data_IF_318584678116
#
_entry.id   IF_318584678116
#
_cell.length_a   1.000
_cell.length_b   1.000
_cell.length_c   1.000
_cell.angle_alpha   90.00
_cell.angle_beta   90.00
_cell.angle_gamma   90.00
#
_symmetry.space_group_name_H-M   'P 1'
#
loop_
_entity.id
_entity.type
_entity.pdbx_description
1 polymer ?
#
# COMPACT_ATOMS: atom_id res chain seq x y z
N UNK A 1 -21.31 -14.88 -8.14
CA UNK A 1 -19.77 -15.05 -7.20
C UNK A 1 -20.22 -15.36 -5.63
N UNK A 2 -19.31 -16.55 -5.05
CA UNK A 2 -19.09 -17.34 -4.46
C UNK A 2 -19.74 -16.26 -2.90
N UNK A 3 -20.40 -16.65 -1.58
CA UNK A 3 -20.17 -15.95 -0.17
C UNK A 3 -18.69 -15.97 0.19
N UNK A 4 -17.58 -16.76 -0.26
CA UNK A 4 -16.46 -16.24 -0.03
C UNK A 4 -15.60 -15.03 -0.92
N UNK A 5 -16.07 -14.32 -1.50
CA UNK A 5 -15.91 -12.99 -2.26
C UNK A 5 -15.32 -11.95 -1.27
N UNK A 6 -14.58 -11.29 -1.35
CA UNK A 6 -13.70 -9.93 -0.55
C UNK A 6 -13.80 -9.32 -1.56
N UNK A 7 -15.07 -8.56 -2.12
CA UNK A 7 -16.10 -7.68 -3.06
C UNK A 7 -15.08 -6.59 -2.81
N UNK A 8 -14.47 -5.79 -1.13
CA UNK A 8 -14.02 -4.56 -1.25
C UNK A 8 -12.60 -4.42 -2.14
N UNK A 9 -11.92 -5.80 -2.08
CA UNK A 9 -10.64 -5.62 -3.34
C UNK A 9 -10.65 -4.54 -4.48
N UNK A 10 -11.87 -4.15 -4.86
CA UNK A 10 -12.17 -3.19 -5.72
C UNK A 10 -12.68 -2.14 -5.13
N UNK A 11 -12.35 -1.41 -4.54
CA UNK A 11 -13.12 -0.39 -3.71
C UNK A 11 -11.49 0.32 -3.36
N UNK A 12 -11.61 1.84 -3.37
CA UNK A 12 -10.31 2.82 -3.12
C UNK A 12 -10.32 2.34 -1.85
N UNK A 13 -10.85 2.50 -0.88
CA UNK A 13 -10.67 2.69 0.53
C UNK A 13 -10.03 1.70 1.00
N UNK A 14 -9.80 0.03 0.40
CA UNK A 14 -9.41 -1.34 0.95
C UNK A 14 -7.99 -0.74 0.17
N UNK A 15 -7.38 0.40 -0.68
CA UNK A 15 -5.90 0.55 -1.18
C UNK A 15 -6.09 1.30 -0.30
N UNK A 16 -6.42 1.81 1.10
CA UNK A 16 -6.13 2.59 2.51
C UNK A 16 -6.41 1.49 3.73
N UNK A 17 -6.55 0.83 4.02
CA UNK A 17 -7.07 -0.12 5.01
C UNK A 17 -5.98 -0.71 4.96
N UNK A 18 -5.36 -1.78 4.00
CA UNK A 18 -4.19 -2.80 3.54
C UNK A 18 -3.03 -2.04 4.14
N UNK A 19 -2.61 -0.79 3.53
CA UNK A 19 -1.21 -0.25 4.29
C UNK A 19 -1.45 0.25 5.57
N UNK A 20 -3.04 0.45 6.22
CA UNK A 20 -3.22 0.42 7.82
C UNK A 20 -2.71 -0.63 8.25
N UNK A 21 -3.26 -1.67 8.10
CA UNK A 21 -2.80 -2.77 8.58
C UNK A 21 -1.59 -3.73 9.28
N UNK A 22 -0.59 -3.08 7.85
CA UNK A 22 0.60 -3.30 8.07
C UNK A 22 1.32 -2.29 8.77
N UNK A 23 0.75 -0.97 8.84
CA UNK A 23 1.27 -0.47 9.95
C UNK A 23 1.20 -0.62 11.21
N UNK A 24 -0.22 -1.13 11.80
CA UNK A 24 -0.67 -1.36 12.56
C UNK A 24 -0.25 -2.35 13.06
N UNK A 25 0.51 -3.87 12.71
CA UNK A 25 1.18 -4.60 12.46
C UNK A 25 2.31 -4.13 13.04
N UNK A 26 3.09 -3.55 12.48
CA UNK A 26 4.38 -2.99 13.01
C UNK A 26 4.53 -2.27 13.60
N UNK A 27 3.53 -1.79 14.34
CA UNK A 27 3.46 -0.54 15.56
C UNK A 27 3.14 -1.17 16.79
N UNK A 28 2.97 -2.12 16.65
CA UNK A 28 2.46 -3.08 17.91
C UNK A 28 3.43 -4.30 17.92
N UNK A 29 4.96 -4.14 17.64
CA UNK A 29 5.74 -5.10 17.44
C UNK A 29 5.36 -6.73 16.66
N UNK A 30 4.85 -6.75 15.88
CA UNK A 30 4.04 -7.78 15.36
C UNK A 30 5.59 -7.89 13.76
N UNK A 31 6.05 -9.21 13.79
CA UNK A 31 7.17 -9.11 13.08
C UNK A 31 6.71 -8.96 11.45
N UNK A 32 5.57 -9.67 10.87
CA UNK A 32 5.12 -9.05 9.77
C UNK A 32 3.53 -9.38 9.66
N UNK A 33 3.10 -9.52 8.59
CA UNK A 33 1.84 -9.38 7.85
C UNK A 33 1.70 -10.19 6.23
N UNK A 34 1.09 -11.17 6.47
CA UNK A 34 0.45 -11.60 5.18
C UNK A 34 -0.65 -11.75 4.51
N UNK A 35 -0.98 -10.69 3.24
CA UNK A 35 -2.15 -10.65 2.80
C UNK A 35 -2.58 -11.79 1.96
N UNK A 36 -3.78 -12.29 2.00
CA UNK A 36 -4.80 -13.27 1.01
C UNK A 36 -5.36 -12.51 0.10
N UNK A 37 -5.06 -12.37 -1.21
CA UNK A 37 -3.80 -12.90 -2.03
C UNK A 37 -3.26 -12.20 -3.31
N UNK A 38 -2.32 -12.46 -3.55
CA UNK A 38 -1.87 -11.95 -4.63
C UNK A 38 -2.54 -12.05 -5.99
N UNK A 39 -3.55 -13.12 -6.52
CA UNK A 39 -4.53 -13.44 -7.55
C UNK A 39 -5.68 -14.12 -7.31
N UNK A 40 -6.41 -13.98 -7.93
CA UNK A 40 -7.84 -14.41 -7.86
C UNK A 40 -7.90 -16.33 -7.50
N UNK A 41 -8.19 -16.26 -6.87
CA UNK A 41 -7.90 -18.27 -7.09
C UNK A 41 -9.52 -18.77 -6.94
N UNK A 42 -9.01 -20.00 -7.74
CA UNK A 42 -10.66 -21.21 -7.56
C UNK A 42 -10.16 -22.10 -6.54
N UNK A 43 -11.33 -21.90 -5.15
CA UNK A 43 -11.37 -22.66 -4.58
C UNK A 43 -12.58 -23.67 -4.46
N UNK A 44 -12.69 -24.40 -5.75
CA UNK A 44 -13.65 -25.05 -5.28
C UNK A 44 -12.94 -26.60 -5.30
N UNK A 45 -14.23 -28.05 -4.89
CA UNK A 45 -13.41 -28.80 -4.01
C UNK A 45 -12.76 -29.94 -5.71
N UNK A 46 -11.72 -29.51 -6.61
CA UNK A 46 -11.35 -29.59 -7.69
C UNK A 46 -10.77 -29.13 -9.11
N UNK A 47 -11.06 -27.70 -8.55
CA UNK A 47 -10.73 -26.35 -9.64
C UNK A 47 -11.30 -26.85 -10.91
N UNK A 48 -12.57 -26.25 -10.76
CA UNK A 48 -13.70 -27.43 -11.97
C UNK A 48 -12.95 -26.02 -13.12
N UNK A 49 -12.29 -25.00 -13.00
CA UNK A 49 -12.73 -23.82 -13.96
C UNK A 49 -13.61 -23.19 -14.91
N UNK A 50 -14.64 -23.43 -13.72
CA UNK A 50 -16.08 -23.13 -13.52
C UNK A 50 -15.81 -21.32 -13.09
N UNK A 51 -16.77 -20.23 -13.54
CA UNK A 51 -16.65 -19.04 -13.58
C UNK A 51 -17.34 -18.47 -12.16
N UNK A 52 -18.50 -19.20 -11.55
CA UNK A 52 -18.91 -19.35 -10.24
C UNK A 52 -18.32 -20.45 -9.85
N UNK A 53 -17.03 -20.87 -9.33
CA UNK A 53 -16.36 -21.07 -8.12
C UNK A 53 -14.92 -20.47 -8.07
N UNK A 54 -14.55 -19.20 -8.76
CA UNK A 54 -13.95 -18.40 -8.53
C UNK A 54 -13.79 -17.73 -7.35
N UNK A 55 -13.09 -17.59 -6.72
CA UNK A 55 -13.38 -16.93 -5.24
C UNK A 55 -12.31 -15.13 -5.75
N UNK A 56 -12.75 -14.02 -5.49
CA UNK A 56 -12.21 -12.97 -5.52
C UNK A 56 -11.70 -12.04 -4.44
N UNK A 57 -10.48 -11.97 -3.96
CA UNK A 57 -9.55 -11.79 -3.26
C UNK A 57 -8.10 -11.05 -3.87
N UNK A 58 -7.67 -11.25 -4.71
CA UNK A 58 -6.42 -10.93 -5.38
C UNK A 58 -6.41 -9.49 -5.59
N UNK A 59 -5.57 -9.20 -6.17
CA UNK A 59 -4.94 -8.03 -6.34
C UNK A 59 -5.38 -7.69 -7.78
N UNK A 60 -5.54 -8.52 -9.04
CA UNK A 60 -6.28 -9.09 -10.43
C UNK A 60 -6.50 -10.48 -10.35
N UNK A 61 -7.14 -10.56 -11.26
CA UNK A 61 -7.51 -11.68 -12.07
C UNK A 61 -6.64 -12.01 -13.26
N UNK A 62 -5.20 -12.90 -13.46
CA UNK A 62 -4.86 -13.33 -14.75
C UNK A 62 -5.38 -13.68 -15.82
N UNK A 63 -6.78 -14.19 -15.41
CA UNK A 63 -6.99 -14.88 -16.44
C UNK A 63 -8.62 -14.43 -16.68
N UNK A 64 -8.51 -13.31 -16.52
CA UNK A 64 -10.05 -12.36 -16.42
C UNK A 64 -10.66 -12.57 -17.45
N UNK A 65 -10.27 -12.78 -18.46
CA UNK A 65 -10.53 -12.50 -20.19
C UNK A 65 -11.25 -14.09 -20.36
N UNK A 66 -10.50 -15.08 -20.13
CA UNK A 66 -10.93 -16.27 -19.99
C UNK A 66 -11.75 -17.20 -18.97
N UNK A 67 -12.03 -16.42 -17.94
CA UNK A 67 -12.56 -17.05 -16.83
C UNK A 67 -14.06 -15.90 -17.05
N UNK A 68 -13.90 -15.05 -16.84
CA UNK A 68 -14.94 -14.00 -17.18
C UNK A 68 -15.54 -13.21 -18.07
N UNK A 69 -14.71 -13.72 -19.07
CA UNK A 69 -14.71 -12.86 -20.77
C UNK A 69 -14.95 -11.24 -20.55
N UNK A 70 -13.83 -11.00 -19.25
CA UNK A 70 -13.65 -9.39 -19.20
C UNK A 70 -12.78 -9.28 -18.86
N UNK A 71 -11.72 -9.10 -19.51
CA UNK A 71 -10.03 -8.20 -19.67
C UNK A 71 -9.97 -7.38 -18.73
N UNK A 72 -11.07 -6.35 -18.35
CA UNK A 72 -10.98 -5.44 -17.22
C UNK A 72 -10.85 -6.07 -15.72
N UNK A 73 -10.68 -7.40 -15.53
CA UNK A 73 -10.22 -8.15 -14.67
C UNK A 73 -9.12 -8.57 -14.65
N UNK A 74 -8.05 -8.13 -15.70
CA UNK A 74 -6.44 -8.43 -15.28
C UNK A 74 -6.14 -7.13 -14.74
N UNK A 75 -7.00 -5.83 -14.91
CA UNK A 75 -6.53 -4.48 -14.17
C UNK A 75 -6.12 -4.98 -12.69
N UNK A 76 -4.70 -4.46 -12.48
CA UNK A 76 -4.32 -3.90 -10.82
C UNK A 76 -5.73 -3.31 -10.06
N UNK A 77 -6.07 -4.12 -9.13
CA UNK A 77 -7.37 -3.34 -8.06
C UNK A 77 -5.96 -2.73 -6.99
N UNK A 78 -7.51 -1.15 -6.76
CA UNK A 78 -6.55 -0.49 -5.42
C UNK A 78 -5.57 -0.64 -4.47
N UNK A 79 -5.95 -1.92 -3.98
CA UNK A 79 -5.39 -2.06 -2.94
C UNK A 79 -3.29 -2.79 -3.00
N UNK A 80 -3.50 -3.43 -4.40
CA UNK A 80 -2.33 -3.58 -4.94
C UNK A 80 -1.67 -1.96 -5.04
N UNK A 81 -1.42 -0.54 -5.64
CA UNK A 81 -0.77 -0.04 -5.22
C UNK A 81 -0.52 0.55 -3.94
N UNK A 82 -0.81 0.44 -2.76
CA UNK A 82 -0.18 0.60 -1.66
C UNK A 82 0.29 -0.43 -1.15
N UNK A 83 0.05 -1.87 -0.97
CA UNK A 83 0.60 -2.83 -0.47
C UNK A 83 1.92 -3.21 -1.33
N UNK A 84 2.10 -2.96 -2.92
CA UNK A 84 2.92 -2.85 -2.72
C UNK A 84 4.00 -2.19 -3.06
N UNK A 85 3.83 -1.34 -2.25
CA UNK A 85 4.76 -0.67 -1.70
C UNK A 85 5.35 -0.54 -0.28
N UNK A 86 4.25 -1.51 0.61
CA UNK A 86 4.58 -1.26 1.56
C UNK A 86 5.78 -2.63 1.80
N UNK A 87 5.21 -3.82 0.77
CA UNK A 87 6.02 -5.02 0.78
C UNK A 87 7.47 -4.16 -0.04
N UNK A 88 7.58 -3.38 -0.64
CA UNK A 88 8.57 -3.26 -1.79
C UNK A 88 9.49 -2.37 -0.24
N UNK A 89 9.20 -1.37 0.46
CA UNK A 89 10.03 -0.33 0.78
C UNK A 89 10.16 -0.15 2.65
N UNK A 90 9.64 -1.52 3.25
CA UNK A 90 9.48 -2.08 4.49
C UNK A 90 10.22 -3.45 4.56
N UNK A 91 11.37 -3.99 3.54
CA UNK A 91 11.79 -4.81 4.11
C UNK A 91 12.17 -5.54 5.04
N UNK A 92 11.92 -6.90 5.04
CA UNK A 92 12.56 -7.96 5.67
C UNK A 92 13.93 -7.49 6.45
N UNK A 93 13.66 -7.81 8.14
CA UNK A 93 14.46 -7.12 8.41
C UNK A 93 15.37 -5.62 9.05
N UNK A 94 14.30 -5.28 8.13
CA UNK A 94 14.12 -3.31 8.84
C UNK A 94 14.06 -3.25 10.28
N UNK A 95 14.61 -2.23 10.95
CA UNK A 95 14.05 -1.50 12.16
C UNK A 95 12.84 -1.14 12.25
N UNK A 96 11.39 -1.33 13.04
CA UNK A 96 10.26 -0.54 13.33
C UNK A 96 10.83 0.37 14.28
N UNK A 97 10.65 2.02 13.65
CA UNK A 97 10.96 3.11 14.62
C UNK A 97 10.00 3.44 15.50
N UNK A 98 10.08 3.84 16.76
CA UNK A 98 8.96 4.43 16.87
C UNK A 98 8.67 6.04 16.78
N UNK A 99 7.57 6.72 16.38
CA UNK A 99 7.37 7.82 15.67
C UNK A 99 6.64 8.24 16.94
N UNK A 100 7.45 9.93 17.30
CA UNK A 100 6.37 10.49 18.30
C UNK A 100 5.16 11.07 16.91
N UNK A 101 4.20 11.29 16.67
CA UNK A 101 3.09 11.52 16.32
C UNK A 101 2.12 12.49 16.95
N UNK A 102 1.83 13.62 16.76
CA UNK A 102 1.16 14.22 17.42
C UNK A 102 -0.23 13.62 17.27
N UNK A 103 -1.62 13.23 18.40
CA UNK A 103 -2.65 12.70 18.32
C UNK A 103 -3.32 13.59 17.41
N UNK A 104 -3.65 12.62 16.18
CA UNK A 104 -4.76 13.54 14.89
C UNK A 104 -6.03 12.16 14.75
N UNK A 105 -7.19 12.68 14.89
CA UNK A 105 -8.06 11.00 14.19
C UNK A 105 -8.04 11.49 12.90
N UNK A 106 -8.18 9.73 12.28
CA UNK A 106 -7.66 9.63 10.93
C UNK A 106 -6.28 9.42 10.41
N UNK A 107 -5.53 10.27 11.27
CA UNK A 107 -4.41 10.12 11.06
C UNK A 107 -3.63 8.42 12.07
N UNK A 108 -2.47 7.70 10.69
CA UNK A 108 -1.74 7.05 11.27
C UNK A 108 -0.19 6.86 10.08
N UNK A 109 0.65 6.65 10.94
CA UNK A 109 2.39 6.76 10.92
C UNK A 109 2.49 5.28 10.91
N UNK A 110 3.63 5.26 9.91
CA UNK A 110 4.54 4.03 10.67
C UNK A 110 5.99 4.35 9.78
N UNK A 111 7.26 4.07 10.45
CA UNK A 111 8.25 4.04 9.78
C UNK A 111 9.33 3.26 10.48
N UNK A 112 10.47 2.52 9.53
CA UNK A 112 11.15 1.89 9.22
C UNK A 112 12.67 1.95 8.72
N UNK A 113 13.83 1.93 9.46
CA UNK A 113 14.95 1.80 8.46
C UNK A 113 15.45 0.71 8.44
N UNK A 114 16.32 0.27 7.11
CA UNK A 114 17.26 -0.43 6.96
C UNK A 114 18.36 0.07 6.67
N UNK A 115 19.67 -0.60 7.14
CA UNK A 115 20.87 0.26 6.97
C UNK A 115 20.63 1.42 7.52
N UNK A 116 21.55 2.04 6.35
CA UNK A 116 21.16 3.85 6.33
C UNK A 116 19.92 4.61 6.12
N UNK A 117 18.77 3.58 5.15
CA UNK A 117 17.83 4.23 4.23
C UNK A 117 16.58 4.18 5.50
N UNK A 118 15.74 4.83 5.34
CA UNK A 118 14.47 5.25 5.49
C UNK A 118 13.21 4.81 4.92
N UNK A 119 12.03 4.00 5.56
CA UNK A 119 10.75 4.46 4.57
C UNK A 119 9.70 5.22 5.98
N UNK A 120 9.25 6.17 5.84
CA UNK A 120 8.15 6.59 6.56
C UNK A 120 7.26 6.58 5.59
N UNK A 121 5.41 5.90 6.11
CA UNK A 121 4.25 5.84 5.53
C UNK A 121 3.50 6.67 6.30
N UNK A 122 2.13 7.39 5.73
CA UNK A 122 1.31 8.01 6.60
C UNK A 122 0.08 7.62 5.84
N UNK A 123 -1.12 7.38 6.83
CA UNK A 123 -2.24 7.18 5.77
C UNK A 123 -3.12 8.35 6.71
N UNK A 124 -3.79 8.94 5.91
CA UNK A 124 -5.14 10.15 6.36
C UNK A 124 -6.37 9.28 6.00
N UNK A 125 -7.17 9.21 6.93
CA UNK A 125 -8.41 8.98 7.11
C UNK A 125 -9.50 10.10 7.06
N UNK A 126 -8.76 10.92 7.38
CA UNK A 126 -9.87 12.22 7.53
C UNK A 126 -10.23 12.81 6.05
N UNK A 127 -11.47 13.86 6.10
CA UNK A 127 -11.80 14.79 4.93
C UNK A 127 -11.13 15.49 4.80
N UNK A 128 -10.07 16.10 5.51
CA UNK A 128 -8.92 17.00 6.03
C UNK A 128 -7.70 16.71 5.47
N UNK A 129 -6.94 17.62 4.27
CA UNK A 129 -5.53 17.38 4.45
C UNK A 129 -4.75 17.96 5.70
N UNK A 130 -3.84 17.03 5.56
CA UNK A 130 -2.56 17.48 6.89
C UNK A 130 -1.29 17.66 6.44
N UNK A 131 -0.47 18.37 6.72
CA UNK A 131 0.68 18.67 6.83
C UNK A 131 1.74 17.79 8.07
N UNK A 132 2.40 16.79 7.45
CA UNK A 132 3.47 16.70 7.73
C UNK A 132 4.90 16.70 7.76
N UNK A 133 5.35 16.97 9.48
CA UNK A 133 6.55 17.55 9.19
C UNK A 133 7.69 16.09 10.01
N UNK A 134 8.71 15.67 8.70
CA UNK A 134 9.05 14.39 9.29
C UNK A 134 10.34 14.83 9.98
N UNK A 135 11.20 14.37 10.49
CA UNK A 135 12.55 14.74 11.28
C UNK A 135 13.10 13.08 11.12
N UNK A 136 13.82 13.05 10.89
CA UNK A 136 14.66 11.47 10.37
C UNK A 136 15.86 11.55 11.89
N UNK A 137 16.16 10.62 12.27
CA UNK A 137 17.71 10.96 13.16
C UNK A 137 18.67 10.32 12.53
N UNK A 138 19.16 10.17 11.13
CA UNK A 138 20.31 10.36 10.56
C UNK A 138 19.87 10.92 9.16
N UNK A 139 20.73 10.99 8.15
CA UNK A 139 20.68 11.49 6.86
C UNK A 139 20.15 10.68 5.79
N UNK A 140 19.47 11.23 4.93
CA UNK A 140 18.48 10.87 3.93
C UNK A 140 18.65 11.68 2.63
N UNK A 141 19.00 11.36 1.46
CA UNK A 141 19.16 11.30 0.32
C UNK A 141 19.00 9.93 -0.77
N UNK A 142 18.75 11.22 -1.76
CA UNK A 142 18.09 10.10 -3.16
C UNK A 142 16.35 9.85 -2.42
N UNK A 143 16.18 10.00 -1.56
CA UNK A 143 14.36 9.98 -1.75
C UNK A 143 13.41 10.05 -2.66
N UNK A 144 12.33 9.61 -2.15
CA UNK A 144 11.31 9.40 -3.37
C UNK A 144 9.78 9.56 -2.55
N UNK A 145 8.96 10.42 -3.33
CA UNK A 145 7.64 10.35 -2.93
C UNK A 145 6.87 9.63 -3.65
N UNK A 146 5.92 8.47 -2.68
CA UNK A 146 4.85 8.26 -3.11
C UNK A 146 3.78 8.74 -2.93
N UNK A 147 2.49 8.98 -3.83
CA UNK A 147 1.03 8.93 -2.99
C UNK A 147 0.32 8.63 -3.68
N UNK A 148 -1.17 8.06 -2.90
CA UNK A 148 -1.77 7.50 -3.49
C UNK A 148 -2.97 8.14 -3.25
N UNK A 149 -4.16 8.36 -4.20
CA UNK A 149 -5.57 9.17 -4.14
C UNK A 149 -6.43 8.91 -4.69
N UNK A 150 -7.57 8.53 -4.49
CA UNK A 150 -8.96 8.16 -5.38
C UNK A 150 -8.61 8.93 -7.17
N UNK A 151 -8.21 9.67 -7.41
CA UNK A 151 -8.03 10.37 -8.92
C UNK A 151 -6.29 10.33 -9.21
N UNK A 152 -5.53 9.96 -7.73
CA UNK A 152 -4.25 9.49 -8.36
C UNK A 152 -3.22 8.34 -7.99
N UNK A 153 -3.18 7.74 -8.80
CA UNK A 153 -2.83 6.12 -8.79
C UNK A 153 -1.16 6.07 -9.82
N UNK A 154 -0.48 7.17 -9.71
CA UNK A 154 0.56 7.51 -10.41
C UNK A 154 1.36 6.00 -10.45
N UNK A 155 1.73 5.29 -12.21
CA UNK A 155 1.79 4.15 -12.13
C UNK A 155 2.88 4.43 -13.35
N UNK A 156 4.37 3.74 -13.49
CA UNK A 156 5.09 3.83 -14.62
C UNK A 156 4.25 3.12 -15.82
N UNK A 157 5.11 3.02 -16.59
CA UNK A 157 4.57 1.98 -18.19
C UNK A 157 4.51 0.50 -17.95
N UNK A 158 5.48 0.22 -16.71
CA UNK A 158 4.53 -1.31 -16.79
C UNK A 158 3.37 -1.41 -15.52
N UNK A 159 2.88 -0.45 -15.20
CA UNK A 159 2.02 -0.45 -14.38
C UNK A 159 2.27 -0.63 -12.87
N UNK A 160 3.76 -0.56 -12.59
CA UNK A 160 3.97 -0.19 -11.34
C UNK A 160 3.62 1.15 -10.62
N UNK A 161 3.63 0.82 -9.20
CA UNK A 161 3.50 2.51 -8.61
C UNK A 161 5.04 3.53 -9.03
N UNK A 162 4.86 4.49 -9.15
CA UNK A 162 5.65 5.19 -9.40
C UNK A 162 5.82 6.80 -8.87
N UNK A 163 6.96 6.91 -8.26
CA UNK A 163 6.71 8.53 -6.98
C UNK A 163 6.77 9.79 -8.13
N UNK A 164 5.30 10.31 -7.06
CA UNK A 164 5.50 11.71 -7.87
C UNK A 164 6.56 13.32 -7.33
N UNK A 165 7.63 12.53 -6.78
CA UNK A 165 8.39 13.92 -6.16
C UNK A 165 9.67 12.68 -5.77
N UNK A 166 11.04 13.08 -6.49
CA UNK A 166 12.36 12.61 -6.49
C UNK A 166 13.39 13.76 -6.10
N UNK A 167 14.60 12.79 -5.46
CA UNK A 167 15.77 13.90 -5.33
C UNK A 167 15.97 14.56 -3.63
N UNK A 168 14.66 13.78 -3.12
CA UNK A 168 14.31 14.68 -1.83
C UNK A 168 15.40 14.13 -1.17
N UNK A 169 16.07 15.14 0.34
CA UNK A 169 17.46 15.14 0.60
C UNK A 169 17.12 15.78 2.14
N UNK A 170 17.75 15.17 3.01
CA UNK A 170 18.40 16.01 4.32
C UNK A 170 17.79 15.08 5.45
N UNK A 171 17.57 16.17 6.75
CA UNK A 171 16.91 15.57 8.30
C UNK A 171 15.30 15.78 8.35
N UNK A 172 15.23 17.13 7.92
CA UNK A 172 13.55 17.55 7.50
C UNK A 172 12.93 17.43 6.43
N UNK A 173 11.74 17.25 6.67
CA UNK A 173 10.63 17.49 5.04
C UNK A 173 9.90 17.66 5.49
N UNK A 174 9.04 18.41 4.88
CA UNK A 174 7.58 18.50 4.91
C UNK A 174 6.84 18.33 3.78
N UNK A 175 5.75 17.54 3.74
CA UNK A 175 5.12 17.12 3.00
C UNK A 175 2.82 16.98 3.50
N UNK A 176 2.50 17.19 2.52
CA UNK A 176 0.87 17.15 2.91
C UNK A 176 0.31 15.79 2.48
N UNK A 177 -0.28 15.04 3.01
CA UNK A 177 -1.06 14.25 3.33
C UNK A 177 -2.59 14.61 2.86
N UNK A 178 -2.76 14.53 1.95
CA UNK A 178 -4.48 14.84 1.48
C UNK A 178 -5.20 14.10 2.15
N UNK A 179 -6.66 14.48 1.86
CA UNK A 179 -8.03 13.78 3.11
C UNK A 179 -7.93 12.29 1.97
N UNK A 180 -8.09 11.46 2.66
CA UNK A 180 -8.38 10.06 2.45
C UNK A 180 -7.36 9.39 1.22
N UNK A 181 -6.34 9.59 2.22
CA UNK A 181 -4.83 9.30 1.15
C UNK A 181 -3.63 8.13 1.96
N UNK A 182 -3.17 7.85 1.09
CA UNK A 182 -1.54 7.53 1.83
C UNK A 182 -0.45 7.56 0.83
N UNK A 183 0.65 8.23 1.61
CA UNK A 183 1.84 8.37 1.53
C UNK A 183 3.06 8.03 2.09
N UNK A 184 3.93 8.00 1.01
CA UNK A 184 4.99 6.89 1.55
C UNK A 184 6.20 8.01 0.87
N UNK A 185 6.87 8.18 1.77
CA UNK A 185 8.51 8.79 1.77
C UNK A 185 9.76 7.85 2.27
N UNK A 186 10.72 7.57 1.19
CA UNK A 186 11.36 6.24 1.37
C UNK A 186 12.65 6.67 0.24
N UNK A 187 13.99 6.22 1.15
CA UNK A 187 15.30 5.93 -0.07
C UNK A 187 15.51 4.41 0.10
N UNK A 188 14.84 3.60 0.55
CA UNK A 188 15.11 2.18 0.55
C UNK A 188 14.24 1.76 -1.18
N UNK A 189 15.24 0.97 -1.54
CA UNK A 189 15.28 0.79 -3.06
C UNK A 189 14.82 -0.74 -3.10
#
# INVERSE_FOLDING_TARGET
KGSDCNMLCYDYFYGLDMPLLAMEVMNNGLSGVAAWMLDDAMHSNGDSGRTEDVKIWGMWNILGEEVFGDASQEELRPWYYTWSLMCRHFPAGCDVLACEVPQREGLRVAAARKDAAYSVAAVNFSQEPCTLEIVLPGDFAGGVLYRYTESDRACDANGFPAPCERGIAGKRFRTTVPAESFVLLTNVE
#
